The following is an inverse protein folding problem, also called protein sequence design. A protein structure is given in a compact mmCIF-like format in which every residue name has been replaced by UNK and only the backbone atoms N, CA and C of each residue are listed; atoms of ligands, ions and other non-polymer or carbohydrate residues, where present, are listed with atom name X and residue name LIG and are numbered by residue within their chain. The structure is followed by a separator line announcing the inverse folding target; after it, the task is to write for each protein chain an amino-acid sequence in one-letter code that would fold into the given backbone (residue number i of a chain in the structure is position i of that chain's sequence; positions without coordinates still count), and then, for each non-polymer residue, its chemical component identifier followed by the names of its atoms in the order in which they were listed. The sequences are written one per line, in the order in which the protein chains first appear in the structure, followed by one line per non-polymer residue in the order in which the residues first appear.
data_IF_366550141975
#
_entry.id   IF_366550141975
#
_cell.length_a   1.000
_cell.length_b   1.000
_cell.length_c   1.000
_cell.angle_alpha   90.00
_cell.angle_beta   90.00
_cell.angle_gamma   90.00
#
_symmetry.space_group_name_H-M   'P 1'
#
loop_
_entity.id
_entity.type
_entity.pdbx_description
1 polymer ?
#
# COMPACT_ATOMS: atom_id res chain seq x y z
N UNK A 1 -11.62 8.13 12.31
CA UNK A 1 -12.41 8.37 11.34
C UNK A 1 -12.89 7.31 10.69
N UNK A 2 -11.96 6.48 10.32
CA UNK A 2 -12.30 4.86 9.45
C UNK A 2 -13.53 3.89 10.38
N UNK A 3 -12.52 3.69 11.42
CA UNK A 3 -13.80 2.81 12.23
C UNK A 3 -14.75 3.90 12.47
N UNK A 4 -15.38 4.51 12.54
CA UNK A 4 -16.72 5.26 12.60
C UNK A 4 -17.66 5.21 11.33
N UNK A 5 -17.04 5.59 10.20
CA UNK A 5 -17.49 5.33 8.92
C UNK A 5 -17.63 3.72 8.73
N UNK A 6 -17.09 2.64 9.03
CA UNK A 6 -17.48 0.99 8.52
C UNK A 6 -18.46 0.71 9.99
N UNK A 7 -18.58 1.07 11.14
CA UNK A 7 -19.06 0.99 12.13
C UNK A 7 -18.54 -0.30 13.29
N UNK A 8 -19.14 -0.09 13.92
CA UNK A 8 -18.49 -0.92 14.92
C UNK A 8 -18.69 -2.74 14.87
N UNK A 9 -19.40 -3.29 13.84
CA UNK A 9 -19.70 -4.51 13.40
C UNK A 9 -18.69 -5.05 12.49
N UNK A 10 -18.12 -4.10 11.48
CA UNK A 10 -17.25 -4.43 10.53
C UNK A 10 -15.65 -4.37 11.12
N UNK A 11 -15.34 -5.04 10.82
CA UNK A 11 -13.91 -5.80 11.20
C UNK A 11 -13.14 -4.85 10.25
N UNK A 12 -12.14 -4.45 10.79
CA UNK A 12 -11.02 -3.47 10.32
C UNK A 12 -9.40 -4.23 10.22
N UNK A 13 -9.52 -4.44 8.79
CA UNK A 13 -7.82 -4.93 8.14
C UNK A 13 -7.33 -3.87 7.77
N UNK A 14 -6.19 -3.50 8.77
CA UNK A 14 -4.83 -2.84 7.83
C UNK A 14 -4.12 -3.36 6.71
N UNK A 15 -3.54 -2.58 5.31
CA UNK A 15 -2.81 -3.18 4.51
C UNK A 15 -1.78 -2.36 5.30
N UNK A 16 -0.58 -3.30 5.56
CA UNK A 16 0.65 -2.40 5.80
C UNK A 16 2.08 -3.48 4.97
N UNK A 17 1.44 -3.89 3.74
CA UNK A 17 2.25 -4.27 2.44
C UNK A 17 3.45 -3.40 2.20
N UNK A 18 4.19 -3.91 1.76
CA UNK A 18 5.54 -2.98 0.96
C UNK A 18 5.84 -1.84 2.20
N UNK A 19 6.47 -2.05 3.32
CA UNK A 19 6.93 -1.20 4.18
C UNK A 19 5.98 -0.34 5.02
N UNK A 20 4.27 -0.20 5.10
CA UNK A 20 3.09 -0.07 4.85
C UNK A 20 3.27 1.29 4.16
N UNK A 21 3.41 0.88 2.89
CA UNK A 21 3.43 1.91 1.36
C UNK A 21 4.64 2.90 1.91
N UNK A 22 5.25 2.74 2.42
CA UNK A 22 6.43 3.15 2.42
C UNK A 22 6.63 4.46 3.81
N UNK A 23 5.41 3.94 4.77
CA UNK A 23 5.43 4.40 6.12
C UNK A 23 6.23 3.65 7.22
N UNK A 24 6.87 2.93 7.40
CA UNK A 24 7.32 2.13 8.26
C UNK A 24 6.34 0.69 8.78
N UNK A 25 6.41 -0.38 8.24
CA UNK A 25 5.68 -1.29 8.71
C UNK A 25 5.11 -1.68 10.08
N UNK A 26 6.53 -2.28 10.93
CA UNK A 26 6.23 -2.12 11.86
C UNK A 26 5.79 -0.81 13.03
N UNK A 27 5.97 0.26 12.69
CA UNK A 27 4.90 1.46 13.31
C UNK A 27 4.16 1.35 13.35
N UNK A 28 3.40 1.59 12.17
CA UNK A 28 2.24 1.31 11.89
C UNK A 28 1.26 0.22 12.29
N UNK A 29 1.93 -0.89 12.08
CA UNK A 29 1.28 -2.54 12.74
C UNK A 29 0.80 -2.11 14.21
N UNK A 30 1.65 -1.60 14.74
CA UNK A 30 1.84 -1.30 16.37
C UNK A 30 1.00 -0.23 16.47
N UNK A 31 0.76 0.77 16.26
CA UNK A 31 -0.05 1.76 16.29
C UNK A 31 -1.50 1.52 15.73
N UNK A 32 -1.62 0.65 14.67
CA UNK A 32 -3.40 -0.38 14.46
C UNK A 32 -3.43 -1.20 15.12
N UNK A 33 -2.45 -2.06 15.92
CA UNK A 33 -2.81 -2.65 17.55
C UNK A 33 -3.05 -2.18 18.32
N UNK A 34 -3.11 -1.17 18.76
CA UNK A 34 -3.16 -0.32 19.86
C UNK A 34 -4.58 0.33 19.64
N UNK A 35 -4.79 1.01 18.28
CA UNK A 35 -5.97 1.48 18.23
C UNK A 35 -7.32 0.65 17.73
N UNK A 36 -6.72 -0.56 17.97
CA UNK A 36 -7.57 -1.98 18.14
C UNK A 36 -8.47 -2.26 16.49
N UNK A 37 -7.81 -2.08 15.82
CA UNK A 37 -7.50 -2.66 13.99
C UNK A 37 -7.70 -4.61 14.45
N UNK A 38 -8.29 -5.15 13.41
CA UNK A 38 -8.73 -6.54 13.63
C UNK A 38 -7.70 -7.83 13.06
N UNK A 39 -7.00 -7.20 12.18
CA UNK A 39 -6.49 -7.83 11.38
C UNK A 39 -5.07 -6.86 10.68
N UNK A 40 -3.96 -7.52 10.35
CA UNK A 40 -3.24 -6.99 9.26
C UNK A 40 -3.07 -7.55 7.70
N UNK A 41 -2.63 -7.04 6.72
CA UNK A 41 -2.53 -7.57 5.61
C UNK A 41 -0.52 -7.58 5.12
N UNK A 42 -0.38 -8.12 4.56
CA UNK A 42 0.92 -8.24 3.90
C UNK A 42 1.50 -8.86 2.85
N UNK A 43 2.13 -8.78 1.76
CA UNK A 43 2.40 -9.61 0.40
C UNK A 43 2.99 -11.03 1.20
N UNK A 44 3.95 -10.66 2.00
CA UNK A 44 5.01 -12.28 2.06
C UNK A 44 5.19 -12.32 3.09
N UNK A 45 5.55 -13.44 3.35
CA UNK A 45 6.04 -14.14 5.24
C UNK A 45 7.05 -13.20 5.75
N UNK A 46 7.89 -12.69 4.91
CA UNK A 46 9.18 -12.33 5.28
C UNK A 46 8.53 -10.70 6.11
N UNK A 47 7.87 -10.21 5.09
CA UNK A 47 7.13 -8.95 6.03
C UNK A 47 6.13 -9.68 7.19
N UNK A 48 5.41 -10.17 6.96
CA UNK A 48 4.74 -11.03 8.16
C UNK A 48 5.61 -11.12 9.76
N UNK A 49 7.17 -12.07 8.94
CA UNK A 49 7.91 -12.15 10.23
C UNK A 49 8.62 -10.87 10.83
N UNK A 50 8.39 -9.97 9.89
CA UNK A 50 9.41 -8.64 10.25
C UNK A 50 8.30 -8.09 11.33
N UNK A 51 6.83 -8.30 11.33
CA UNK A 51 6.02 -7.40 11.86
C UNK A 51 5.89 -8.45 13.65
N UNK A 52 6.23 -10.00 13.52
CA UNK A 52 6.26 -10.87 14.46
C UNK A 52 7.42 -10.69 15.73
N UNK A 53 8.69 -10.64 14.77
CA UNK A 53 10.00 -10.29 15.51
C UNK A 53 9.99 -8.80 16.22
N UNK A 54 9.06 -7.93 15.52
CA UNK A 54 9.28 -6.54 16.69
C UNK A 54 7.81 -6.57 17.33
N UNK A 55 7.04 -7.74 17.99
CA UNK A 55 6.25 -7.38 18.95
C UNK A 55 4.16 -7.88 18.56
N UNK A 56 4.45 -7.60 16.93
CA UNK A 56 2.35 -7.30 16.78
C UNK A 56 2.11 -8.81 16.68
N UNK A 57 1.27 -8.76 17.56
CA UNK A 57 0.71 -10.30 17.59
C UNK A 57 -1.19 -10.43 17.50
N UNK A 58 -1.35 -8.81 16.55
CA UNK A 58 -2.86 -9.38 16.18
C UNK A 58 -2.58 -10.31 14.94
N UNK A 59 -3.82 -10.44 14.54
CA UNK A 59 -3.96 -11.67 13.26
C UNK A 59 -3.09 -11.27 11.83
N UNK A 60 -2.32 -11.96 10.99
CA UNK A 60 -1.89 -11.60 9.64
C UNK A 60 -2.13 -12.40 8.84
N UNK A 61 -2.76 -11.56 7.72
CA UNK A 61 -3.28 -12.39 6.61
C UNK A 61 -2.08 -11.89 5.09
N UNK A 62 -1.04 -13.48 5.11
CA UNK A 62 -0.37 -12.56 3.64
C UNK A 62 -1.14 -12.82 2.34
N UNK A 63 -1.13 -11.64 1.71
CA UNK A 63 -1.97 -11.82 0.56
C UNK A 63 -1.58 -12.41 -0.89
N UNK A 64 -0.03 -12.68 -0.78
CA UNK A 64 0.66 -13.34 -1.53
C UNK A 64 0.72 -14.86 -1.61
N UNK A 65 1.71 -15.25 -2.48
CA UNK A 65 2.25 -16.58 -2.26
C UNK A 65 3.18 -16.90 -1.16
N UNK A 66 3.37 -17.70 -0.83
CA UNK A 66 4.21 -18.41 0.88
C UNK A 66 4.62 -19.75 -0.04
N UNK A 67 6.13 -20.15 -0.22
CA UNK A 67 6.72 -21.57 -0.70
C UNK A 67 6.44 -22.53 0.23
N UNK A 68 6.34 -23.47 -0.12
CA UNK A 68 5.67 -24.18 0.69
C UNK A 68 6.71 -24.86 1.83
N UNK A 69 8.37 -24.93 2.01
CA UNK A 69 9.23 -25.05 2.84
C UNK A 69 8.89 -24.09 3.89
N UNK A 70 7.59 -23.40 3.61
CA UNK A 70 8.06 -21.99 4.82
C UNK A 70 6.51 -21.95 5.34
N UNK A 71 5.44 -23.34 5.33
CA UNK A 71 4.16 -23.45 5.92
C UNK A 71 4.44 -23.91 7.10
N UNK A 72 5.50 -24.54 8.04
CA UNK A 72 5.80 -24.51 9.23
C UNK A 72 5.65 -23.42 10.18
N UNK A 73 6.48 -22.26 9.47
CA UNK A 73 6.60 -21.28 9.65
C UNK A 73 5.41 -19.88 10.05
N UNK A 74 4.12 -20.10 9.21
CA UNK A 74 3.26 -19.76 9.17
C UNK A 74 2.06 -20.26 10.63
N UNK A 75 2.50 -21.30 10.39
CA UNK A 75 1.93 -22.22 11.76
C UNK A 75 2.29 -21.86 13.10
N UNK A 76 3.53 -21.97 13.03
CA UNK A 76 4.51 -21.65 14.57
C UNK A 76 4.06 -20.34 14.78
N UNK A 77 3.94 -19.39 14.10
CA UNK A 77 3.69 -17.82 13.93
C UNK A 77 2.36 -17.23 14.05
N UNK A 78 1.18 -18.05 13.93
CA UNK A 78 -0.06 -18.14 13.41
C UNK A 78 -0.73 -16.92 12.45
N UNK A 79 -0.10 -17.81 11.61
CA UNK A 79 -0.18 -16.61 9.97
C UNK A 79 -1.09 -17.01 9.05
N UNK A 80 -1.93 -16.85 8.84
CA UNK A 80 -3.16 -17.02 7.99
C UNK A 80 -2.54 -16.34 6.33
N UNK A 81 -3.11 -17.74 5.81
CA UNK A 81 -2.45 -17.71 4.08
C UNK A 81 -3.75 -17.17 3.35
N UNK A 82 -3.16 -16.72 2.57
CA UNK A 82 -4.47 -16.69 0.79
C UNK A 82 -4.05 -17.99 0.63
N UNK A 83 -5.03 -18.23 -0.28
CA UNK A 83 -5.23 -19.99 -0.67
C UNK A 83 -6.16 -19.31 -2.34
N UNK A 84 -5.13 -19.32 -3.45
CA UNK A 84 -5.23 -19.08 -4.42
C UNK A 84 -5.84 -20.23 -5.63
N UNK A 85 -5.44 -21.42 -5.62
CA UNK A 85 -5.96 -22.39 -6.67
C UNK A 85 -5.58 -23.22 -5.83
N UNK A 86 -5.86 -24.60 -6.69
CA UNK A 86 -6.54 -26.38 -5.87
C UNK A 86 -4.86 -26.78 -5.96
N UNK A 87 -4.21 -25.99 -6.70
CA UNK A 87 -2.77 -26.56 -6.30
C UNK A 87 -1.48 -26.03 -5.07
N UNK A 88 -1.58 -24.52 -4.82
CA UNK A 88 -1.49 -24.70 -3.62
C UNK A 88 -2.35 -24.90 -2.51
N UNK A 89 -3.37 -25.30 -2.57
CA UNK A 89 -4.49 -25.74 -1.36
C UNK A 89 -3.83 -27.03 -0.90
N UNK A 90 -3.53 -28.06 -1.87
CA UNK A 90 -3.25 -29.64 -1.84
C UNK A 90 -1.77 -29.41 -1.24
N UNK A 91 -0.98 -28.45 -2.02
CA UNK A 91 0.85 -28.13 -1.36
C UNK A 91 0.66 -27.82 0.40
N UNK A 92 -0.03 -26.99 0.51
CA UNK A 92 -0.51 -26.38 1.56
C UNK A 92 -1.12 -27.32 2.86
N UNK A 93 -1.85 -28.09 2.59
CA UNK A 93 -2.24 -29.53 2.92
C UNK A 93 -1.16 -30.67 3.32
N UNK A 94 -0.61 -30.89 2.53
CA UNK A 94 0.10 -32.41 2.62
C UNK A 94 1.44 -31.30 3.70
N UNK A 95 1.88 -30.26 3.88
CA UNK A 95 2.83 -29.54 4.65
C UNK A 95 2.01 -29.44 6.25
N UNK A 96 1.00 -29.00 6.29
CA UNK A 96 0.56 -28.63 7.19
C UNK A 96 0.20 -30.16 8.10
N UNK A 97 -0.28 -31.26 7.49
CA UNK A 97 -0.70 -32.32 7.89
C UNK A 97 0.62 -33.43 8.11
N UNK A 98 1.86 -33.23 7.38
CA UNK A 98 3.06 -33.55 7.56
C UNK A 98 3.68 -32.77 9.05
N UNK A 99 3.48 -31.82 9.45
CA UNK A 99 3.65 -31.18 10.42
C UNK A 99 2.69 -31.35 11.40
N UNK A 100 1.44 -31.86 11.38
CA UNK A 100 0.48 -32.22 12.48
C UNK A 100 -0.05 -30.99 13.05
N UNK A 101 0.15 -30.05 12.21
CA UNK A 101 -0.45 -28.58 12.40
C UNK A 101 -1.20 -28.21 11.49
N UNK A 102 -2.16 -27.10 11.85
CA UNK A 102 -3.55 -26.76 11.11
C UNK A 102 -3.12 -25.21 10.52
N UNK A 103 -3.26 -24.88 9.14
CA UNK A 103 -2.80 -23.99 8.62
C UNK A 103 -3.92 -22.41 8.38
N UNK A 104 -4.34 -21.64 9.19
CA UNK A 104 -5.41 -20.87 8.68
C UNK A 104 -5.51 -20.12 7.24
N UNK A 105 -6.44 -20.26 6.86
CA UNK A 105 -6.63 -20.15 4.75
C UNK A 105 -7.85 -19.12 5.36
N UNK A 106 -7.27 -18.08 4.07
CA UNK A 106 -8.34 -17.32 3.36
C UNK A 106 -8.44 -17.73 1.89
N UNK A 107 -9.90 -18.23 1.11
CA UNK A 107 -10.06 -18.29 -0.02
C UNK A 107 -9.76 -17.45 -0.61
N UNK A 108 -9.19 -17.28 -1.56
CA UNK A 108 -9.13 -16.28 -2.90
C UNK A 108 -9.75 -16.37 -3.98
N UNK A 109 -10.73 -15.30 -4.38
CA UNK A 109 -11.83 -16.02 -5.31
C UNK A 109 -11.69 -14.78 -6.73
N UNK A 110 -11.71 -15.15 -7.72
CA UNK A 110 -11.61 -13.72 -8.85
C UNK A 110 -12.75 -14.53 -9.45
N UNK A 111 -13.22 -12.53 -9.28
CA UNK A 111 -14.92 -12.39 -9.62
C UNK A 111 -14.78 -11.23 -10.82
N UNK A 112 -13.14 -11.52 -11.59
CA UNK A 112 -13.25 -10.72 -12.30
C UNK A 112 -11.84 -9.58 -12.25
N UNK A 113 -11.27 -9.38 -11.77
CA UNK A 113 -9.93 -8.42 -11.30
C UNK A 113 -8.54 -9.73 -12.37
N UNK A 114 -8.71 -10.77 -12.42
CA UNK A 114 -8.08 -11.54 -13.27
C UNK A 114 -6.72 -11.10 -13.01
N UNK A 115 -6.57 -12.02 -11.68
CA UNK A 115 -4.92 -11.82 -11.09
C UNK A 115 -4.65 -13.13 -10.30
N UNK A 116 -5.33 -13.25 -8.98
CA UNK A 116 -5.15 -14.46 -8.35
C UNK A 116 -6.69 -15.03 -7.92
N UNK A 117 -6.88 -16.16 -7.78
CA UNK A 117 -7.83 -16.51 -7.21
C UNK A 117 -8.57 -17.82 -7.67
N UNK A 118 -9.38 -18.50 -7.21
CA UNK A 118 -10.35 -19.47 -7.85
C UNK A 118 -11.32 -18.82 -8.87
N UNK A 119 -11.15 -19.11 -10.37
CA UNK A 119 -12.05 -18.39 -11.31
C UNK A 119 -13.13 -18.81 -11.01
N UNK A 120 -14.32 -18.10 -11.15
CA UNK A 120 -15.65 -18.14 -10.91
C UNK A 120 -16.14 -17.81 -12.09
N UNK A 121 -15.91 -17.02 -12.80
CA UNK A 121 -17.04 -16.28 -14.06
C UNK A 121 -17.48 -17.01 -15.23
N UNK A 122 -18.81 -16.67 -15.80
CA UNK A 122 -19.51 -17.53 -16.61
C UNK A 122 -19.47 -19.05 -16.40
N UNK A 123 -18.76 -19.91 -17.49
CA UNK A 123 -18.48 -21.03 -17.61
C UNK A 123 -17.81 -22.03 -16.96
N UNK A 124 -17.16 -21.02 -15.94
CA UNK A 124 -16.17 -21.43 -14.73
C UNK A 124 -16.87 -21.47 -13.07
N UNK A 125 -17.87 -21.11 -13.10
CA UNK A 125 -18.50 -21.30 -12.12
C UNK A 125 -18.56 -22.32 -10.98
N UNK A 126 -19.27 -23.57 -11.51
CA UNK A 126 -19.28 -24.62 -11.03
C UNK A 126 -18.05 -25.04 -10.55
N UNK A 127 -16.88 -25.29 -11.30
CA UNK A 127 -15.97 -26.12 -11.34
C UNK A 127 -15.33 -25.27 -9.99
N UNK A 128 -15.01 -23.79 -10.09
CA UNK A 128 -14.34 -22.63 -8.92
C UNK A 128 -14.99 -22.69 -7.86
N UNK A 129 -16.35 -23.38 -7.36
CA UNK A 129 -17.09 -23.44 -6.49
C UNK A 129 -16.93 -25.21 -5.93
N UNK A 130 -16.47 -25.81 -6.62
CA UNK A 130 -16.26 -27.18 -6.91
C UNK A 130 -14.85 -27.21 -5.70
N UNK A 131 -13.92 -26.66 -6.52
CA UNK A 131 -12.19 -26.41 -6.45
C UNK A 131 -12.22 -25.96 -4.82
N UNK A 132 -12.86 -24.79 -4.72
CA UNK A 132 -13.21 -24.36 -3.17
C UNK A 132 -13.64 -25.35 -2.08
N UNK A 133 -14.82 -25.80 -2.34
CA UNK A 133 -15.10 -26.95 -1.90
C UNK A 133 -13.85 -27.99 -1.21
N UNK A 134 -13.42 -28.31 -2.18
CA UNK A 134 -12.54 -29.74 -2.13
C UNK A 134 -11.32 -28.77 -1.39
N UNK A 135 -10.58 -27.41 -1.21
CA UNK A 135 -10.13 -27.27 -0.74
C UNK A 135 -10.00 -26.78 0.64
N UNK A 136 -11.37 -26.49 0.74
CA UNK A 136 -11.85 -26.40 2.53
C UNK A 136 -12.09 -27.48 3.16
N UNK A 137 -12.32 -28.60 2.36
CA UNK A 137 -12.22 -29.79 3.31
C UNK A 137 -10.90 -31.01 3.63
N UNK A 138 -9.73 -30.02 3.16
CA UNK A 138 -8.64 -30.76 3.21
C UNK A 138 -7.92 -30.55 4.57
N UNK A 139 -7.48 -31.85 4.51
CA UNK A 139 -6.63 -31.69 6.02
C UNK A 139 -5.64 -30.96 6.33
N UNK A 140 -5.60 -30.47 7.63
CA UNK A 140 -4.53 -29.38 7.73
C UNK A 140 -4.69 -27.57 7.77
N UNK A 141 -6.06 -27.85 7.26
CA UNK A 141 -6.64 -26.25 7.11
C UNK A 141 -7.61 -25.96 7.58
N UNK A 142 -7.74 -24.84 8.00
CA UNK A 142 -8.88 -23.97 8.52
C UNK A 142 -9.16 -22.76 7.47
N UNK A 143 -10.30 -22.95 6.73
CA UNK A 143 -11.16 -22.13 5.84
C UNK A 143 -11.92 -20.80 7.02
N UNK A 144 -10.82 -20.16 7.24
CA UNK A 144 -11.76 -18.94 8.34
C UNK A 144 -11.82 -17.64 7.63
N UNK A 145 -11.57 -17.67 6.12
CA UNK A 145 -12.24 -16.73 5.67
C UNK A 145 -12.35 -16.87 4.12
N UNK A 146 -13.27 -16.14 3.20
CA UNK A 146 -13.20 -16.02 1.73
C UNK A 146 -13.34 -14.46 1.45
N UNK A 147 -12.65 -14.36 -0.08
CA UNK A 147 -12.20 -12.56 -0.11
C UNK A 147 -12.23 -13.02 -1.96
N UNK A 148 -12.85 -11.89 -2.40
CA UNK A 148 -12.37 -11.33 -3.72
C UNK A 148 -11.29 -9.93 -3.57
N UNK A 149 -11.50 -9.26 -4.52
CA UNK A 149 -10.51 -7.98 -5.23
C UNK A 149 -11.12 -7.56 -5.84
N UNK A 150 -12.18 -5.58 -5.45
CA UNK A 150 -12.29 -5.11 -7.06
C UNK A 150 -11.40 -4.49 -7.72
N UNK A 151 -11.82 -4.86 -9.35
CA UNK A 151 -10.84 -3.99 -10.04
C UNK A 151 -10.76 -2.59 -10.20
N UNK A 152 -12.06 -1.93 -10.00
CA UNK A 152 -12.33 -0.83 -10.41
C UNK A 152 -13.16 0.13 -9.13
N UNK A 153 -13.56 -0.11 -8.25
CA UNK A 153 -14.29 0.19 -7.42
C UNK A 153 -13.53 1.56 -6.81
N UNK A 154 -12.50 2.40 -7.43
CA UNK A 154 -12.43 3.63 -7.47
C UNK A 154 -12.81 4.64 -7.82
N UNK A 155 -13.27 4.00 -9.42
CA UNK A 155 -13.40 4.88 -10.24
C UNK A 155 -15.08 5.03 -10.10
N UNK A 156 -15.86 6.25 -10.36
CA UNK A 156 -16.89 6.79 -10.41
C UNK A 156 -17.89 7.01 -11.49
N UNK A 157 -17.32 6.63 -12.77
CA UNK A 157 -18.51 6.32 -14.01
C UNK A 157 -19.28 5.36 -13.46
N UNK A 158 -20.19 5.36 -14.51
CA UNK A 158 -21.01 4.38 -14.21
C UNK A 158 -20.94 2.83 -14.56
N UNK A 159 -19.98 2.67 -16.15
CA UNK A 159 -19.45 1.46 -16.27
C UNK A 159 -18.49 0.30 -15.10
N UNK A 160 -17.65 1.58 -14.52
CA UNK A 160 -16.71 1.00 -13.43
C UNK A 160 -17.88 0.37 -11.98
N UNK A 161 -18.71 1.20 -12.01
CA UNK A 161 -19.79 1.14 -11.00
C UNK A 161 -20.93 -0.17 -11.08
N UNK A 162 -20.92 -0.44 -12.25
CA UNK A 162 -21.69 -1.31 -12.75
C UNK A 162 -21.00 -2.50 -12.74
N UNK A 163 -19.91 -2.67 -13.18
CA UNK A 163 -18.60 -3.78 -12.89
C UNK A 163 -18.28 -3.89 -11.81
N UNK A 164 -18.06 -3.36 -10.66
CA UNK A 164 -18.00 -3.51 -9.37
C UNK A 164 -19.01 -4.07 -8.68
N UNK A 165 -20.10 -3.69 -8.83
CA UNK A 165 -21.81 -4.36 -8.61
C UNK A 165 -21.66 -5.52 -9.33
N UNK A 166 -21.06 -6.11 -10.64
CA UNK A 166 -21.64 -7.49 -11.15
C UNK A 166 -20.03 -8.47 -10.67
N UNK A 167 -19.20 -7.81 -10.05
CA UNK A 167 -17.86 -8.64 -9.22
C UNK A 167 -18.80 -9.20 -7.83
N UNK A 168 -19.61 -7.73 -7.29
CA UNK A 168 -19.91 -8.38 -5.66
C UNK A 168 -21.14 -9.43 -5.65
N UNK A 169 -21.79 -9.28 -6.91
CA UNK A 169 -23.00 -10.17 -6.99
C UNK A 169 -22.42 -11.65 -7.22
N UNK A 170 -21.14 -11.49 -8.01
CA UNK A 170 -21.21 -12.71 -8.70
C UNK A 170 -19.64 -13.66 -6.93
N UNK A 171 -19.37 -12.68 -6.47
CA UNK A 171 -19.01 -13.07 -5.09
C UNK A 171 -20.05 -13.65 -3.86
N UNK A 172 -21.01 -12.58 -3.93
CA UNK A 172 -21.95 -13.57 -2.95
C UNK A 172 -22.85 -14.63 -3.33
N UNK A 173 -23.13 -14.84 -4.77
CA UNK A 173 -23.08 -16.13 -5.10
C UNK A 173 -22.34 -17.19 -5.10
N UNK A 174 -20.85 -17.19 -5.59
CA UNK A 174 -20.04 -18.26 -5.04
C UNK A 174 -20.22 -18.52 -3.62
N UNK A 175 -19.83 -17.19 -2.69
CA UNK A 175 -20.30 -17.80 -1.45
C UNK A 175 -21.25 -18.75 -0.71
N UNK A 176 -22.55 -18.13 -1.62
CA UNK A 176 -24.23 -18.85 -1.10
C UNK A 176 -23.60 -20.52 -1.91
N UNK A 177 -22.70 -20.62 -2.64
CA UNK A 177 -23.25 -22.03 -3.69
C UNK A 177 -22.47 -22.69 -2.26
N UNK A 178 -21.20 -22.49 -2.45
CA UNK A 178 -20.00 -22.84 -1.50
C UNK A 178 -20.99 -23.32 0.00
N UNK A 179 -20.90 -22.42 0.52
CA UNK A 179 -21.98 -22.80 2.09
C UNK A 179 -22.48 -24.09 2.15
N UNK A 180 -23.92 -23.54 1.30
CA UNK A 180 -24.88 -24.82 0.90
C UNK A 180 -24.28 -25.87 0.26
N UNK A 181 -23.01 -25.67 -0.20
CA UNK A 181 -22.73 -27.37 -0.93
C UNK A 181 -22.20 -27.73 0.47
N UNK A 182 -21.18 -27.15 1.31
CA UNK A 182 -20.40 -27.24 2.57
C UNK A 182 -21.44 -27.33 3.98
N UNK A 183 -22.62 -27.04 3.76
CA UNK A 183 -23.47 -26.83 4.91
C UNK A 183 -22.66 -25.69 5.96
N UNK A 184 -21.72 -25.50 5.98
CA UNK A 184 -20.96 -24.44 6.81
C UNK A 184 -20.87 -23.51 6.35
N UNK A 185 -21.12 -21.91 7.20
CA UNK A 185 -20.25 -20.21 6.96
C UNK A 185 -19.20 -20.00 6.57
N UNK A 186 -18.60 -19.55 6.40
CA UNK A 186 -17.49 -18.24 6.34
C UNK A 186 -17.16 -17.65 7.65
N UNK A 187 -16.64 -17.93 8.63
CA UNK A 187 -16.67 -16.83 9.51
C UNK A 187 -16.02 -15.29 9.22
N UNK A 188 -15.23 -15.23 7.98
CA UNK A 188 -15.16 -13.85 7.70
C UNK A 188 -15.34 -13.75 6.06
N UNK A 189 -15.88 -13.10 5.13
CA UNK A 189 -16.54 -12.66 4.23
C UNK A 189 -15.76 -11.47 3.52
N UNK A 190 -14.77 -10.63 3.21
CA UNK A 190 -14.36 -9.97 2.56
C UNK A 190 -14.10 -9.47 1.27
N UNK A 191 -14.74 -8.04 0.62
CA UNK A 191 -14.32 -7.95 -0.77
C UNK A 191 -13.68 -6.24 -0.78
N UNK A 192 -14.08 -5.63 0.29
CA UNK A 192 -14.21 -3.77 -0.14
C UNK A 192 -12.75 -3.33 0.18
N UNK A 193 -11.80 -3.11 -0.92
CA UNK A 193 -10.44 -2.36 -0.82
C UNK A 193 -10.84 -1.17 -0.50
N UNK A 194 -9.91 0.38 -0.87
CA UNK A 194 -10.38 1.52 -0.41
C UNK A 194 -11.29 2.16 -1.02
N UNK A 195 -11.37 2.25 -2.20
CA UNK A 195 -12.55 2.51 -3.01
C UNK A 195 -14.04 1.47 -2.30
N UNK A 196 -14.18 0.62 -2.42
CA UNK A 196 -15.31 -0.01 -1.96
C UNK A 196 -15.50 0.39 -0.38
N UNK A 197 -14.61 0.12 0.29
CA UNK A 197 -14.62 0.75 1.83
C UNK A 197 -15.36 2.31 2.25
N UNK A 198 -15.03 3.18 1.34
CA UNK A 198 -15.50 4.86 1.04
C UNK A 198 -16.97 4.71 0.54
N UNK A 199 -17.12 3.86 -0.80
CA UNK A 199 -18.11 4.38 -1.68
C UNK A 199 -19.13 3.63 -1.08
N UNK A 200 -19.12 2.03 -0.84
CA UNK A 200 -20.16 0.73 -1.22
C UNK A 200 -20.62 -0.11 0.48
N UNK A 201 -21.30 0.64 1.35
CA UNK A 201 -21.13 0.29 2.63
C UNK A 201 -21.70 -1.14 2.97
N UNK A 202 -22.52 -1.43 1.83
CA UNK A 202 -23.36 -2.94 1.51
C UNK A 202 -22.41 -3.47 0.93
N UNK A 203 -20.93 -3.52 0.65
CA UNK A 203 -20.04 -4.22 -0.05
C UNK A 203 -19.38 -4.68 1.66
N UNK A 204 -19.00 -4.01 2.34
CA UNK A 204 -18.16 -4.06 3.41
C UNK A 204 -18.51 -5.63 3.98
N UNK A 205 -19.33 -6.38 4.04
CA UNK A 205 -19.62 -7.52 4.65
C UNK A 205 -18.91 -7.63 6.17
N UNK A 206 -17.92 -8.82 6.10
CA UNK A 206 -17.52 -8.86 7.86
C UNK A 206 -16.33 -8.43 8.02
N UNK A 207 -15.81 -7.91 6.97
CA UNK A 207 -14.51 -7.00 6.97
C UNK A 207 -14.06 -5.98 6.10
N UNK A 208 -13.70 -5.05 5.96
CA UNK A 208 -12.98 -4.42 4.98
C UNK A 208 -11.63 -4.37 5.35
N UNK A 209 -10.42 -3.30 3.78
CA UNK A 209 -9.47 -3.98 3.79
C UNK A 209 -8.56 -2.69 3.22
N UNK A 210 -8.67 -1.78 4.15
CA UNK A 210 -8.38 0.13 3.35
C UNK A 210 -7.09 -0.04 3.44
N UNK A 211 -6.23 0.26 1.56
CA UNK A 211 -4.87 0.62 1.44
C UNK A 211 -4.54 1.95 1.91
N UNK A 212 -4.36 2.91 0.71
CA UNK A 212 -3.98 3.46 0.64
C UNK A 212 -4.89 4.88 1.69
N UNK A 213 -6.32 4.73 1.51
CA UNK A 213 -6.91 5.42 2.57
C UNK A 213 -6.45 5.48 4.14
N UNK A 214 -6.43 4.33 4.29
CA UNK A 214 -5.10 3.91 5.50
C UNK A 214 -4.39 5.49 5.90
N UNK A 215 -3.54 5.47 5.12
CA UNK A 215 -2.74 6.57 4.93
C UNK A 215 -3.21 7.79 4.61
N UNK A 216 -4.34 8.38 4.17
CA UNK A 216 -5.14 9.58 4.16
C UNK A 216 -4.99 10.04 2.59
N UNK A 217 -4.33 9.12 1.95
CA UNK A 217 -4.10 9.62 0.32
C UNK A 217 -5.46 9.37 -0.84
N UNK A 218 -5.65 9.89 -1.77
CA UNK A 218 -6.49 9.61 -2.78
C UNK A 218 -8.00 10.48 -2.49
N UNK A 219 -8.98 11.01 -2.98
CA UNK A 219 -9.84 11.48 -3.42
C UNK A 219 -11.16 11.27 -2.55
N UNK A 220 -11.24 10.18 -1.74
CA UNK A 220 -11.91 9.46 -0.95
C UNK A 220 -11.71 10.16 0.56
N UNK A 221 -10.40 10.21 0.60
CA UNK A 221 -9.69 10.70 2.13
C UNK A 221 -10.06 12.18 2.52
N UNK A 222 -10.28 12.87 1.64
CA UNK A 222 -11.03 14.14 1.66
C UNK A 222 -11.92 14.37 2.15
N UNK A 223 -13.15 13.25 1.52
CA UNK A 223 -14.42 13.68 1.88
C UNK A 223 -14.48 12.57 3.19
N UNK A 224 -13.97 11.68 3.89
CA UNK A 224 -13.79 11.30 5.06
C UNK A 224 -12.80 11.91 6.42
N UNK A 225 -12.73 12.98 5.96
CA UNK A 225 -11.62 14.05 7.25
C UNK A 225 -10.66 13.97 7.30
N UNK A 226 -10.21 12.63 6.58
CA UNK A 226 -8.76 12.13 6.50
C UNK A 226 -7.25 13.04 6.42
N UNK A 227 -6.50 12.87 6.75
CA UNK A 227 -5.39 13.95 6.19
C UNK A 227 -3.95 12.22 6.13
N UNK A 228 -3.27 13.14 4.73
CA UNK A 228 -1.67 12.51 4.79
C UNK A 228 -0.89 12.20 5.96
N UNK A 229 -0.20 10.87 5.90
CA UNK A 229 0.48 10.53 7.44
C UNK A 229 1.90 10.85 7.06
N UNK A 230 2.49 10.99 5.88
CA UNK A 230 3.72 10.99 5.63
C UNK A 230 3.79 12.58 4.79
N UNK A 231 5.14 13.06 5.39
CA UNK A 231 5.73 14.37 4.57
C UNK A 231 7.17 13.99 4.76
N UNK A 232 7.63 13.89 3.10
CA UNK A 232 9.00 13.71 2.79
C UNK A 232 9.80 15.29 2.48
N UNK A 233 10.96 15.37 3.45
CA UNK A 233 11.65 16.94 3.39
C UNK A 233 12.78 16.01 3.10
N UNK A 234 13.71 17.41 2.43
CA UNK A 234 15.06 17.48 2.90
C UNK A 234 15.88 18.91 3.08
N UNK A 235 17.15 19.02 2.99
CA UNK A 235 17.22 20.49 2.93
C UNK A 235 18.26 20.79 1.79
N UNK A 236 18.52 22.38 1.65
CA UNK A 236 19.46 22.67 0.61
C UNK A 236 20.72 22.36 1.04
N UNK A 237 21.93 21.66 0.48
CA UNK A 237 23.01 21.44 1.08
C UNK A 237 23.74 22.84 0.20
N UNK A 238 23.70 23.08 -0.63
CA UNK A 238 24.55 24.35 -1.31
C UNK A 238 23.65 25.36 -2.62
N UNK A 239 24.04 26.19 -2.10
CA UNK A 239 23.55 26.84 -3.43
C UNK A 239 24.90 27.79 -4.45
N UNK A 240 24.74 28.19 -5.72
CA UNK A 240 25.27 28.68 -6.57
C UNK A 240 24.70 29.58 -7.61
N UNK A 241 25.51 30.78 -7.49
CA UNK A 241 24.40 31.43 -9.07
C UNK A 241 25.18 31.41 -10.25
N UNK A 242 24.75 30.83 -11.14
CA UNK A 242 24.96 30.73 -12.71
C UNK A 242 24.83 31.59 -13.92
N UNK A 243 25.54 32.13 -14.44
CA UNK A 243 25.40 32.80 -15.57
C UNK A 243 24.80 32.58 -16.55
N UNK A 244 23.96 33.26 -18.08
CA UNK A 244 23.08 33.26 -18.59
C UNK A 244 23.96 32.40 -19.45
N UNK A 245 23.11 30.89 -20.12
CA UNK A 245 24.07 30.16 -21.11
C UNK A 245 24.63 28.96 -20.44
N UNK A 246 24.89 28.88 -18.62
CA UNK A 246 25.21 27.32 -17.95
C UNK A 246 24.20 26.45 -17.94
N UNK A 247 24.72 25.30 -18.47
CA UNK A 247 24.13 23.52 -18.34
C UNK A 247 24.27 23.85 -16.79
N UNK A 248 22.53 22.89 -16.52
CA UNK A 248 22.72 21.84 -15.44
C UNK A 248 22.30 20.15 -15.78
N UNK A 249 23.11 19.72 -14.85
CA UNK A 249 22.86 18.39 -14.73
C UNK A 249 22.97 17.64 -15.72
N UNK A 250 23.06 16.32 -15.86
CA UNK A 250 23.62 14.89 -16.57
C UNK A 250 22.51 15.98 -18.46
N UNK A 251 23.75 15.41 -19.24
CA UNK A 251 22.61 15.64 -20.84
C UNK A 251 21.90 17.16 -20.88
N UNK A 252 22.18 18.19 -20.17
CA UNK A 252 22.28 19.47 -20.28
C UNK A 252 20.64 19.47 -20.73
N UNK A 253 20.13 19.01 -19.73
CA UNK A 253 18.27 19.02 -20.14
C UNK A 253 18.31 20.54 -20.10
N UNK A 254 18.56 21.13 -18.90
CA UNK A 254 18.52 22.84 -18.71
C UNK A 254 19.34 23.68 -18.70
N UNK A 255 19.33 24.79 -19.62
CA UNK A 255 20.58 25.97 -19.39
C UNK A 255 19.52 26.92 -19.46
N UNK A 256 20.43 27.79 -18.13
CA UNK A 256 19.87 29.23 -17.62
C UNK A 256 19.60 30.03 -18.76
N UNK A 257 18.43 30.75 -18.76
CA UNK A 257 18.05 32.08 -19.74
C UNK A 257 18.56 33.50 -18.99
N UNK A 258 18.52 33.60 -17.58
CA UNK A 258 19.04 34.49 -16.96
C UNK A 258 20.21 34.22 -15.66
N UNK A 259 20.43 35.54 -15.00
CA UNK A 259 21.63 34.55 -14.33
C UNK A 259 20.78 34.27 -12.91
N UNK A 260 20.93 32.83 -12.54
CA UNK A 260 19.66 32.22 -11.96
C UNK A 260 20.84 31.75 -10.90
N UNK A 261 20.26 31.44 -9.72
CA UNK A 261 20.58 30.83 -8.63
C UNK A 261 20.23 29.75 -8.13
N UNK A 262 20.86 29.08 -8.32
CA UNK A 262 20.43 27.35 -7.82
C UNK A 262 20.73 26.55 -6.81
N UNK A 263 19.63 26.06 -5.97
CA UNK A 263 20.36 25.27 -4.70
C UNK A 263 20.41 23.02 -5.14
N UNK A 264 20.70 22.90 -4.10
CA UNK A 264 21.25 21.32 -4.49
C UNK A 264 20.49 20.79 -3.39
N UNK A 265 19.21 19.62 -3.41
CA UNK A 265 18.99 19.39 -2.62
C UNK A 265 19.85 17.60 -2.21
N UNK A 266 19.96 17.15 -1.27
CA UNK A 266 20.69 15.45 -1.30
C UNK A 266 19.32 14.58 -1.23
N UNK A 267 18.51 14.58 -2.53
CA UNK A 267 17.42 13.75 -2.31
C UNK A 267 17.76 13.35 -4.23
N UNK A 268 17.71 12.05 -4.59
CA UNK A 268 17.43 11.88 -5.34
C UNK A 268 16.98 10.65 -6.47
N UNK A 269 17.12 9.95 -7.40
CA UNK A 269 16.54 8.45 -7.62
C UNK A 269 16.62 7.50 -6.90
N UNK A 270 17.80 7.29 -6.55
CA UNK A 270 18.38 6.34 -5.32
C UNK A 270 17.21 6.23 -3.58
N UNK A 271 16.63 7.88 -3.56
CA UNK A 271 15.91 7.92 -2.76
C UNK A 271 14.43 8.06 -2.99
N UNK A 272 14.06 7.98 -3.85
CA UNK A 272 13.00 7.41 -4.57
C UNK A 272 12.09 8.55 -5.23
N UNK A 273 13.26 9.49 -5.51
CA UNK A 273 13.00 10.48 -6.33
C UNK A 273 12.65 10.09 -8.20
N UNK A 274 11.57 10.20 -8.73
CA UNK A 274 11.84 9.53 -10.34
C UNK A 274 12.14 10.32 -11.15
N UNK A 275 13.25 9.36 -11.58
CA UNK A 275 13.95 10.46 -12.84
C UNK A 275 13.03 10.91 -13.95
N UNK A 276 11.78 10.56 -14.41
CA UNK A 276 11.03 10.97 -15.01
C UNK A 276 10.30 12.31 -14.68
N UNK A 277 10.41 12.83 -13.59
CA UNK A 277 10.04 14.03 -13.08
C UNK A 277 11.31 14.87 -12.94
N UNK A 278 12.37 14.91 -14.18
CA UNK A 278 13.43 15.88 -14.40
C UNK A 278 13.21 17.11 -15.39
N UNK A 279 12.70 18.36 -14.82
CA UNK A 279 12.66 19.60 -15.32
C UNK A 279 10.97 19.82 -15.40
N UNK A 280 10.08 18.83 -14.71
CA UNK A 280 8.84 18.71 -14.66
C UNK A 280 8.26 18.76 -13.26
N UNK A 281 8.75 18.81 -11.99
CA UNK A 281 8.03 19.25 -10.94
C UNK A 281 8.49 20.10 -9.91
N UNK A 282 8.06 21.12 -9.19
CA UNK A 282 8.53 21.90 -8.06
C UNK A 282 8.50 21.12 -6.80
N UNK A 283 9.60 21.54 -6.06
CA UNK A 283 9.84 21.08 -4.54
C UNK A 283 9.51 22.63 -4.02
N UNK A 284 8.67 22.28 -2.42
CA UNK A 284 8.04 22.73 -1.86
C UNK A 284 9.05 24.18 -0.54
N UNK A 285 8.98 25.26 -0.52
CA UNK A 285 10.70 26.17 0.28
C UNK A 285 9.14 26.44 1.20
N UNK A 286 9.67 27.46 2.21
CA UNK A 286 8.91 28.18 2.92
C UNK A 286 8.30 29.62 2.50
N UNK A 287 9.09 29.82 1.00
CA UNK A 287 8.71 30.97 0.69
C UNK A 287 8.26 30.77 -0.72
N UNK A 288 7.71 28.98 -0.76
CA UNK A 288 6.76 29.14 -2.07
C UNK A 288 7.66 27.47 -2.92
N UNK A 289 7.12 27.71 -4.51
CA UNK A 289 7.43 26.35 -4.94
C UNK A 289 8.69 26.51 -5.99
N UNK A 290 10.00 25.74 -5.59
CA UNK A 290 11.16 25.49 -6.07
C UNK A 290 11.28 24.83 -7.56
N UNK A 291 11.03 25.15 -8.80
CA UNK A 291 11.32 24.25 -9.76
C UNK A 291 12.21 23.34 -9.69
N UNK A 292 12.24 22.33 -9.70
CA UNK A 292 13.36 21.31 -10.19
C UNK A 292 13.77 21.29 -11.71
N UNK A 293 14.97 21.57 -11.47
CA UNK A 293 15.83 21.60 -13.05
C UNK A 293 16.68 20.71 -13.41
N UNK A 294 16.94 20.22 -14.33
CA UNK A 294 18.14 19.63 -15.12
C UNK A 294 17.56 17.83 -14.97
N UNK A 295 18.56 17.10 -15.00
CA UNK A 295 18.44 15.95 -14.38
C UNK A 295 18.60 15.63 -13.02
N UNK A 296 17.67 14.84 -12.37
CA UNK A 296 17.39 14.25 -11.02
C UNK A 296 18.93 13.13 -11.17
N UNK A 297 19.95 13.73 -10.40
CA UNK A 297 20.94 12.33 -10.20
C UNK A 297 20.66 11.32 -9.21
N UNK A 298 21.54 10.28 -8.85
CA UNK A 298 21.17 9.20 -8.21
C UNK A 298 21.08 9.75 -6.55
N UNK A 299 22.01 10.53 -6.16
CA UNK A 299 22.03 11.36 -4.35
C UNK A 299 21.18 12.72 -4.41
N UNK A 300 21.17 13.77 -5.53
CA UNK A 300 21.00 14.63 -5.75
C UNK A 300 20.21 15.21 -6.91
N UNK A 301 19.57 15.98 -6.65
CA UNK A 301 18.54 17.16 -7.36
C UNK A 301 19.19 18.66 -7.56
N UNK A 302 18.53 19.60 -8.44
CA UNK A 302 18.59 20.62 -8.44
C UNK A 302 17.28 21.78 -8.39
N UNK A 303 17.19 22.53 -7.86
CA UNK A 303 16.30 23.53 -7.23
C UNK A 303 16.17 25.02 -7.99
N UNK A 304 15.94 26.15 -8.57
CA UNK A 304 16.10 26.67 -8.69
C UNK A 304 15.28 28.04 -8.23
N UNK A 305 16.27 29.16 -7.21
CA UNK A 305 15.59 30.31 -6.44
C UNK A 305 15.82 31.29 -6.35
N UNK A 306 15.73 31.23 -7.89
CA UNK A 306 16.55 32.48 -8.29
C UNK A 306 15.46 33.96 -8.20
N UNK A 307 13.43 33.10 -8.25
CA UNK A 307 12.66 33.91 -7.03
C UNK A 307 12.15 34.36 -5.86
N UNK A 308 12.94 33.27 -5.21
CA UNK A 308 12.83 32.87 -3.58
C UNK A 308 14.01 33.90 -2.65
N UNK A 309 13.78 34.64 -2.57
CA UNK A 309 14.61 35.37 -1.75
C UNK A 309 14.73 35.43 0.09
N UNK A 310 15.93 34.76 0.20
CA UNK A 310 16.00 34.33 1.33
C UNK A 310 15.77 33.28 2.04
N UNK A 311 16.09 32.17 0.99
CA UNK A 311 15.80 30.53 0.82
C UNK A 311 17.82 30.47 1.16
N UNK A 312 18.16 29.44 1.74
CA UNK A 312 19.40 29.39 1.76
C UNK A 312 19.86 28.10 2.21
N UNK A 313 21.03 28.02 2.35
CA UNK A 313 21.93 26.29 3.05
C UNK A 313 21.33 26.39 3.92
N UNK A 314 20.78 24.97 4.66
CA UNK A 314 20.09 24.51 5.13
C UNK A 314 18.81 24.65 5.72
N UNK A 315 18.01 25.72 4.78
CA UNK A 315 16.69 25.43 4.90
C UNK A 315 15.75 24.19 4.30
N UNK A 316 14.79 23.81 4.90
CA UNK A 316 13.78 22.71 4.55
C UNK A 316 13.37 23.05 3.56
N UNK A 317 13.59 21.93 2.13
CA UNK A 317 12.59 21.79 1.62
C UNK A 317 11.60 20.28 1.25
N UNK A 318 10.52 21.08 1.35
CA UNK A 318 9.18 19.41 1.00
C UNK A 318 9.26 19.00 -0.08
N UNK A 319 9.21 17.37 -0.01
CA UNK A 319 9.41 16.87 -1.36
C UNK A 319 7.64 16.76 -2.03
N UNK A 320 6.93 15.80 -0.68
CA UNK A 320 5.51 15.91 -0.89
C UNK A 320 5.15 16.13 0.43
N UNK A 321 4.00 16.24 0.32
CA UNK A 321 3.39 16.61 2.29
C UNK A 321 2.42 17.66 1.65
N UNK A 322 2.15 18.36 2.55
CA UNK A 322 0.75 19.45 2.96
C UNK A 322 1.03 20.24 2.02
N UNK A 323 2.21 20.62 1.83
CA UNK A 323 1.91 22.19 0.32
C UNK A 323 2.35 21.59 -0.84
N UNK A 324 2.68 20.56 -0.60
CA UNK A 324 2.87 19.20 -2.24
C UNK A 324 2.75 18.24 -2.00
N UNK A 325 1.32 18.17 -2.66
CA UNK A 325 0.80 16.93 -2.24
C UNK A 325 1.19 15.87 -3.36
N UNK A 326 1.31 14.24 -3.04
CA UNK A 326 1.84 13.27 -3.49
C UNK A 326 0.73 13.06 -4.72
N UNK A 327 0.03 13.52 -5.18
CA UNK A 327 -1.08 13.36 -5.97
C UNK A 327 -0.86 14.14 -7.13
N UNK A 328 -0.18 15.28 -7.34
CA UNK A 328 0.29 16.21 -8.10
C UNK A 328 1.47 16.05 -8.85
N UNK A 329 2.44 15.36 -7.82
CA UNK A 329 3.65 14.50 -8.40
C UNK A 329 3.72 13.36 -9.16
N UNK A 330 2.83 12.68 -8.59
CA UNK A 330 2.62 11.13 -9.14
C UNK A 330 1.74 11.72 -10.35
N UNK A 331 0.80 12.36 -11.03
CA UNK A 331 0.26 12.51 -11.80
C UNK A 331 1.67 13.18 -12.97
N UNK A 332 2.48 13.87 -12.23
CA UNK A 332 3.72 14.57 -13.45
C UNK A 332 4.32 13.39 -13.48
N UNK A 333 4.41 12.28 -12.58
CA UNK A 333 5.19 11.04 -13.12
C UNK A 333 4.69 10.06 -14.35
N UNK A 334 3.42 10.29 -14.16
CA UNK A 334 2.25 9.65 -15.21
C UNK A 334 1.75 8.16 -13.90
N UNK A 335 1.88 8.24 -13.24
CA UNK A 335 1.62 7.13 -12.25
C UNK A 335 0.92 7.51 -11.38
N UNK A 336 0.46 6.63 -9.93
CA UNK A 336 -0.38 6.64 -8.84
C UNK A 336 0.46 7.25 -7.12
N UNK A 337 -0.06 7.91 -6.63
CA UNK A 337 0.61 8.00 -5.29
C UNK A 337 0.95 6.74 -4.26
N UNK A 338 0.41 5.47 -4.79
CA UNK A 338 1.20 4.43 -4.09
C UNK A 338 2.86 3.94 -4.58
N UNK A 339 3.18 4.47 -6.23
CA UNK A 339 3.98 4.11 -6.54
C UNK A 339 5.19 5.08 -5.75
N UNK A 340 4.86 5.75 -5.83
CA UNK A 340 5.40 7.46 -5.09
C UNK A 340 6.17 7.05 -3.58
N UNK A 341 5.03 6.54 -3.00
CA UNK A 341 5.27 6.54 -1.30
C UNK A 341 5.90 4.98 -0.96
N UNK A 342 5.65 4.31 -1.64
CA UNK A 342 6.61 2.65 -2.08
C UNK A 342 7.67 3.06 -2.31
N UNK A 343 8.34 3.64 -3.11
CA UNK A 343 8.91 4.10 -3.25
C UNK A 343 10.42 4.96 -2.64
N UNK A 344 10.09 5.75 -1.62
CA UNK A 344 10.74 6.14 -0.74
C UNK A 344 11.62 4.95 -0.25
N UNK A 345 12.91 5.02 0.08
CA UNK A 345 13.95 4.51 -0.25
C UNK A 345 14.34 4.06 1.43
N UNK A 346 14.69 2.36 1.38
CA UNK A 346 14.85 1.88 3.42
C UNK A 346 16.47 3.15 3.66
N UNK A 347 17.20 3.97 2.96
CA UNK A 347 17.99 4.51 3.37
C UNK A 347 17.40 6.18 3.53
N UNK A 348 16.58 6.57 3.65
CA UNK A 348 15.62 8.01 4.21
C UNK A 348 15.14 7.58 5.37
N UNK A 349 15.28 8.35 6.50
CA UNK A 349 15.03 7.68 7.74
C UNK A 349 13.96 8.14 8.12
N UNK A 350 12.48 7.36 8.36
CA UNK A 350 11.36 7.63 9.11
C UNK A 350 11.60 7.99 10.21
N UNK A 351 10.91 8.91 10.96
CA UNK A 351 10.61 10.23 12.18
C UNK A 351 9.21 10.50 12.59
N UNK A 352 8.73 9.42 13.45
CA UNK A 352 7.58 9.27 13.63
C UNK A 352 7.46 10.52 14.82
N UNK A 353 6.01 11.22 14.66
CA UNK A 353 5.74 12.04 15.36
C UNK A 353 4.12 12.24 16.14
N UNK A 354 4.19 12.34 17.04
CA UNK A 354 2.53 11.68 18.06
C UNK A 354 2.65 13.52 18.95
N UNK A 355 1.53 14.13 18.67
CA UNK A 355 1.17 15.22 18.73
C UNK A 355 2.45 16.27 18.96
N UNK A 356 3.16 16.21 17.56
CA UNK A 356 3.88 17.08 17.30
C UNK A 356 5.16 17.10 18.24
N UNK A 357 5.76 15.70 18.56
CA UNK A 357 6.99 15.35 19.42
C UNK A 357 7.30 14.43 18.48
N UNK A 358 8.49 14.32 18.20
CA UNK A 358 8.85 13.06 18.18
C UNK A 358 8.88 11.66 18.77
N UNK A 359 8.61 10.65 18.39
CA UNK A 359 8.41 9.15 19.47
C UNK A 359 9.13 8.84 18.73
N UNK A 360 9.45 8.32 17.85
CA UNK A 360 10.43 7.27 17.41
C UNK A 360 11.63 7.81 15.93
N UNK A 361 12.84 7.20 15.81
CA UNK A 361 13.49 7.40 14.52
C UNK A 361 14.03 6.00 14.14
N UNK A 362 13.47 5.81 13.06
CA UNK A 362 14.08 4.50 12.39
C UNK A 362 14.95 4.68 11.62
N UNK A 363 16.39 4.27 11.02
CA UNK A 363 16.88 3.58 10.29
C UNK A 363 16.86 2.26 9.23
N UNK A 364 16.03 2.19 8.61
CA UNK A 364 16.09 0.75 7.79
C UNK A 364 17.20 0.68 7.09
N UNK A 365 18.29 0.82 7.33
CA UNK A 365 20.24 0.84 6.70
C UNK A 365 20.48 0.39 8.08
N UNK A 366 21.04 -0.88 8.41
CA UNK A 366 21.76 -1.55 9.55
C UNK A 366 22.96 -1.41 9.60
N UNK A 367 23.75 -0.66 10.26
CA UNK A 367 25.46 -0.65 10.43
C UNK A 367 25.62 -1.74 11.20
#
# INVERSE_FOLDING_TARGET
RLRQHIGPKVRFLGVVKADAYGHGAVQVARTLQELGADYLAVSSIDEAMELRANGVTMPVLILGHTPKEQVGRLIEHHITQAVTCKAKALEYSREAAALGGTLKIHIKVDTGMSRLGYLCDGSHFDGGVEGICEACGLPGLEAEGIFTHFAVADEQDQESQAYTRRQFDLFCRVIRAVEEKRGVRFPLRHCANTGATACYPEMHLDMVRPGLLLYGYGEFAQGLDLRPVMTLKTTISTTKTYEPGTSVSYGRLFTTQRRTRMGVVPYGYADGFFRCLSDRCSLMTAKGPAPQRGRICMDMSMIDLTDLPGVDVGDEVEIFGPHNPVEVMAAQAGTIPYELTCAVSKRVPRVYLQNGQVTERELLLRF
#
